data_IF_622683514452
#
_entry.id   IF_622683514452
#
_cell.length_a   1.000
_cell.length_b   1.000
_cell.length_c   1.000
_cell.angle_alpha   90.00
_cell.angle_beta   90.00
_cell.angle_gamma   90.00
#
_symmetry.space_group_name_H-M   'P 1'
#
loop_
_entity.id
_entity.type
_entity.pdbx_description
1 polymer ?
#
# COMPACT_ATOMS: atom_id res chain seq x y z
N UNK A 1 2.35 25.44 -22.81
CA UNK A 1 3.03 25.64 -21.10
C UNK A 1 2.39 25.07 -20.51
N UNK A 2 1.99 23.84 -20.27
CA UNK A 2 1.18 22.93 -19.36
C UNK A 2 1.94 23.18 -18.09
N UNK A 3 0.87 23.81 -16.91
CA UNK A 3 1.48 23.94 -15.75
C UNK A 3 1.90 22.58 -14.63
N UNK A 4 2.39 21.89 -14.21
CA UNK A 4 2.88 20.93 -13.58
C UNK A 4 1.96 21.68 -12.94
N UNK A 5 1.32 21.13 -11.90
CA UNK A 5 0.40 21.43 -10.75
C UNK A 5 1.67 20.80 -9.72
N UNK A 6 1.71 21.22 -8.32
CA UNK A 6 1.98 20.30 -7.31
C UNK A 6 1.63 19.59 -7.14
N UNK A 7 2.08 17.91 -7.19
CA UNK A 7 1.54 16.78 -6.55
C UNK A 7 1.26 17.00 -5.58
N UNK A 8 -0.16 17.51 -4.67
CA UNK A 8 -0.52 17.56 -3.64
C UNK A 8 -0.45 16.08 -2.73
N UNK A 9 0.17 15.97 -1.60
CA UNK A 9 0.09 14.82 -0.99
C UNK A 9 -1.20 14.81 -0.24
N UNK A 10 -2.12 13.54 -0.06
CA UNK A 10 -3.27 13.31 0.51
C UNK A 10 -3.24 12.56 1.42
N UNK A 11 -3.79 13.03 2.79
CA UNK A 11 -3.24 12.22 3.83
C UNK A 11 -4.91 11.38 4.11
N UNK A 12 -4.79 10.34 4.28
CA UNK A 12 -5.41 9.10 4.76
C UNK A 12 -5.30 9.06 6.38
N UNK A 13 -6.57 8.74 7.22
CA UNK A 13 -6.54 8.41 8.56
C UNK A 13 -5.18 7.55 8.91
N UNK A 14 -4.70 7.61 10.46
CA UNK A 14 -3.23 6.74 10.70
C UNK A 14 -4.29 5.56 11.45
N UNK A 15 -3.99 4.03 10.76
CA UNK A 15 -4.31 3.11 11.24
C UNK A 15 -3.98 2.80 13.11
N UNK A 16 -4.28 3.80 13.61
CA UNK A 16 -3.36 3.74 15.59
C UNK A 16 -3.75 2.71 16.35
N UNK A 17 -5.28 2.00 16.10
CA UNK A 17 -5.07 0.37 16.35
C UNK A 17 -4.76 -0.34 15.59
N UNK A 18 -4.01 -0.63 14.50
CA UNK A 18 -3.58 -1.74 14.05
C UNK A 18 -1.83 -2.10 14.86
N UNK A 19 -1.75 -3.00 14.98
CA UNK A 19 -0.55 -3.66 15.73
C UNK A 19 0.71 -3.15 15.21
N UNK A 20 0.72 -3.08 12.97
CA UNK A 20 1.63 -2.67 12.61
C UNK A 20 2.07 -1.17 12.56
N UNK A 21 1.39 -0.29 13.19
CA UNK A 21 1.58 1.28 13.49
C UNK A 21 2.84 1.05 14.52
N UNK A 22 2.82 0.80 15.30
CA UNK A 22 3.91 0.64 16.30
C UNK A 22 5.30 -0.52 15.91
N UNK A 23 4.69 -1.99 15.02
CA UNK A 23 5.44 -2.60 14.91
C UNK A 23 5.10 -3.04 13.76
N UNK A 24 5.88 -2.34 12.56
CA UNK A 24 5.88 -2.64 11.41
C UNK A 24 6.48 -3.98 10.92
N UNK A 25 7.57 -4.07 11.12
CA UNK A 25 8.29 -5.47 11.52
C UNK A 25 7.67 -6.82 11.21
N UNK A 26 6.28 -6.94 12.03
CA UNK A 26 5.28 -7.91 12.05
C UNK A 26 4.87 -8.22 10.78
N UNK A 27 5.19 -7.61 9.62
CA UNK A 27 4.26 -7.55 8.33
C UNK A 27 5.35 -8.81 7.34
N UNK A 28 6.92 -8.76 8.44
CA UNK A 28 7.18 -10.16 7.88
C UNK A 28 6.88 -11.56 8.00
N UNK A 29 6.10 -11.75 9.03
CA UNK A 29 5.61 -12.50 8.88
C UNK A 29 4.50 -12.91 7.78
N UNK A 30 3.87 -14.15 8.07
CA UNK A 30 2.60 -14.46 6.45
C UNK A 30 1.78 -13.99 6.70
N UNK A 31 1.60 -12.67 5.33
CA UNK A 31 0.67 -11.79 5.34
C UNK A 31 -0.50 -12.81 5.22
N UNK A 32 -0.87 -14.31 5.11
CA UNK A 32 -2.21 -14.68 5.30
C UNK A 32 -2.66 -15.13 6.95
N UNK A 33 -1.48 -14.90 7.86
CA UNK A 33 -1.60 -15.03 8.96
C UNK A 33 -2.55 -13.58 9.89
N UNK A 34 -1.74 -12.39 9.09
CA UNK A 34 -2.32 -11.40 9.85
C UNK A 34 -3.80 -10.76 8.75
N UNK A 35 -3.87 -10.89 7.82
CA UNK A 35 -4.63 -10.65 6.95
C UNK A 35 -5.58 -11.27 6.21
N UNK A 36 -6.71 -11.09 5.99
CA UNK A 36 -7.83 -11.66 5.25
C UNK A 36 -7.94 -10.60 4.25
N UNK A 37 -7.72 -11.58 3.13
CA UNK A 37 -8.43 -10.89 1.73
C UNK A 37 -9.77 -10.81 1.57
N UNK A 38 -10.36 -9.39 1.69
CA UNK A 38 -11.91 -9.26 1.00
C UNK A 38 -12.07 -9.33 -0.31
N UNK A 39 -11.17 -8.54 -1.20
CA UNK A 39 -11.29 -8.39 -2.20
C UNK A 39 -10.53 -8.05 -3.65
N UNK A 40 -10.42 -8.70 -4.30
CA UNK A 40 -9.35 -8.57 -5.76
C UNK A 40 -9.67 -7.30 -6.52
N UNK A 41 -9.20 -6.53 -7.13
CA UNK A 41 -9.28 -5.44 -8.03
C UNK A 41 -8.77 -6.49 -9.32
N UNK A 42 -7.12 -6.30 -8.86
CA UNK A 42 -6.44 -6.63 -10.36
C UNK A 42 -5.25 -7.82 -10.04
N UNK A 43 -4.93 -8.54 -10.38
CA UNK A 43 -3.98 -10.11 -10.49
C UNK A 43 -3.25 -10.44 -11.29
N UNK A 44 -2.58 -9.52 -12.30
CA UNK A 44 -1.33 -9.55 -13.07
C UNK A 44 0.34 -10.29 -12.40
N UNK A 45 0.84 -10.74 -13.22
CA UNK A 45 2.36 -11.56 -12.97
C UNK A 45 2.62 -9.75 -12.38
N UNK A 46 2.72 -8.94 -12.78
CA UNK A 46 3.57 -7.95 -12.75
C UNK A 46 2.78 -6.61 -11.83
N UNK A 47 1.47 -7.11 -11.33
CA UNK A 47 0.54 -5.86 -10.50
C UNK A 47 -0.43 -6.70 -9.80
N UNK A 48 -0.64 -6.07 -8.64
CA UNK A 48 -1.74 -6.41 -7.86
C UNK A 48 -2.37 -5.73 -6.82
N UNK A 49 -3.58 -5.46 -7.22
CA UNK A 49 -4.20 -4.59 -6.16
C UNK A 49 -5.39 -5.45 -5.88
N UNK A 50 -5.47 -5.37 -4.25
CA UNK A 50 -6.15 -6.25 -3.53
C UNK A 50 -6.86 -5.64 -1.89
N UNK A 51 -8.33 -5.80 -1.56
CA UNK A 51 -8.81 -5.12 -0.26
C UNK A 51 -8.25 -6.46 1.05
N UNK A 52 -7.38 -5.90 1.72
CA UNK A 52 -7.10 -6.84 2.67
C UNK A 52 -7.69 -5.87 4.00
N UNK A 53 -8.46 -6.57 5.12
CA UNK A 53 -8.61 -6.64 6.70
C UNK A 53 -7.92 -7.46 7.74
N UNK A 54 -7.18 -6.19 8.56
CA UNK A 54 -6.06 -6.84 9.57
C UNK A 54 -7.46 -7.76 10.35
N UNK A 55 -6.41 -9.58 10.76
CA UNK A 55 -7.60 -10.31 11.25
C UNK A 55 -7.59 -9.87 12.68
N UNK A 56 -6.61 -9.21 13.14
CA UNK A 56 -6.59 -8.76 15.07
C UNK A 56 -7.50 -7.88 15.09
N UNK A 57 -7.02 -6.66 14.60
CA UNK A 57 -7.99 -5.53 14.91
C UNK A 57 -9.30 -4.79 13.70
N UNK A 58 -9.45 -5.59 12.69
CA UNK A 58 -10.38 -5.23 11.61
C UNK A 58 -10.33 -3.80 10.49
N UNK A 59 -8.78 -3.34 10.98
CA UNK A 59 -8.66 -2.33 10.37
C UNK A 59 -8.09 -2.97 8.99
N UNK A 60 -8.81 -2.45 7.84
CA UNK A 60 -8.85 -2.31 6.08
C UNK A 60 -7.68 -1.70 5.95
N UNK A 61 -7.13 -2.19 4.54
CA UNK A 61 -5.63 -1.62 4.32
C UNK A 61 -6.35 -2.08 2.74
N UNK A 62 -5.55 -1.20 1.20
CA UNK A 62 -5.50 -1.49 0.12
C UNK A 62 -3.95 -2.01 0.09
N UNK A 63 -4.14 -2.93 -0.39
CA UNK A 63 -3.03 -3.61 -0.97
C UNK A 63 -2.70 -3.16 -2.40
N UNK A 64 -0.69 -3.10 -2.72
CA UNK A 64 -0.83 -3.02 -3.91
C UNK A 64 0.64 -3.81 -3.84
N UNK A 65 0.94 -4.17 -5.29
CA UNK A 65 2.02 -4.79 -5.69
C UNK A 65 2.40 -4.39 -6.89
N UNK A 66 3.84 -4.27 -7.16
CA UNK A 66 4.19 -3.56 -8.61
C UNK A 66 5.44 -4.05 -8.88
N UNK A 67 5.57 -4.80 -9.69
CA UNK A 67 7.28 -5.06 -10.53
C UNK A 67 7.16 -3.98 -11.73
N UNK A 68 8.49 -3.13 -11.69
CA UNK A 68 9.13 -2.79 -12.82
C UNK A 68 10.12 -3.91 -13.19
N UNK A 69 9.76 -3.93 -14.50
CA UNK A 69 10.23 -5.41 -15.42
C UNK A 69 11.41 -4.33 -16.15
N UNK A 70 12.70 -4.88 -15.58
CA UNK A 70 14.16 -4.72 -16.38
C UNK A 70 14.83 -5.54 -17.72
N UNK A 71 14.29 -5.15 -18.88
CA UNK A 71 14.28 -6.11 -20.27
C UNK A 71 16.09 -5.63 -20.84
N UNK A 72 17.05 -5.57 -19.06
CA UNK A 72 18.27 -5.41 -19.92
C UNK A 72 19.15 -6.07 -19.35
N UNK A 73 19.35 -7.43 -18.60
CA UNK A 73 19.85 -8.26 -17.62
C UNK A 73 20.12 -8.54 -16.03
N UNK A 74 18.53 -8.40 -15.58
CA UNK A 74 17.89 -8.92 -14.44
C UNK A 74 18.29 -7.69 -13.51
N UNK A 75 16.76 -7.84 -12.39
CA UNK A 75 16.98 -6.84 -11.18
C UNK A 75 15.69 -6.11 -11.11
N UNK A 76 14.70 -6.77 -11.59
CA UNK A 76 13.35 -6.34 -11.63
C UNK A 76 13.11 -6.25 -10.07
N UNK A 77 12.64 -4.44 -10.22
CA UNK A 77 12.37 -3.69 -8.90
C UNK A 77 11.01 -4.46 -8.50
N UNK A 78 11.06 -4.59 -7.30
CA UNK A 78 9.43 -4.78 -6.53
C UNK A 78 9.04 -3.61 -5.28
N UNK A 79 7.76 -3.45 -5.40
CA UNK A 79 7.07 -2.34 -4.89
C UNK A 79 6.13 -2.97 -4.06
N UNK A 80 5.59 -2.69 -2.59
CA UNK A 80 5.02 -3.37 -2.14
C UNK A 80 3.92 -2.05 -1.06
N UNK A 81 3.14 -1.92 -1.15
CA UNK A 81 2.84 -0.93 0.13
C UNK A 81 1.09 -1.16 0.14
N UNK A 82 1.03 -0.94 1.93
CA UNK A 82 -0.35 -0.83 2.25
C UNK A 82 -0.83 0.48 2.81
N UNK A 83 -2.15 1.09 2.40
CA UNK A 83 -2.49 2.28 2.03
C UNK A 83 -3.70 2.35 3.71
N UNK A 84 -4.02 2.76 4.58
CA UNK A 84 -4.95 2.68 5.57
C UNK A 84 -5.85 3.34 4.92
N UNK A 85 -7.56 2.36 5.16
CA UNK A 85 -8.17 2.52 4.53
C UNK A 85 -9.67 2.31 5.42
N UNK A 86 -10.54 3.46 5.31
CA UNK A 86 -11.83 3.77 6.54
C UNK A 86 -12.69 3.64 5.73
N UNK A 87 -13.23 4.36 4.25
CA UNK A 87 -14.30 4.26 3.71
C UNK A 87 -14.42 3.49 2.90
N UNK A 88 -15.75 3.49 1.78
CA UNK A 88 -15.53 2.88 0.17
C UNK A 88 -15.22 4.15 -0.90
N UNK A 89 -15.38 4.99 -0.11
CA UNK A 89 -14.97 6.47 -1.09
C UNK A 89 -13.34 6.62 -1.12
N UNK A 90 -12.81 6.49 0.10
CA UNK A 90 -11.18 6.25 -0.30
C UNK A 90 -10.74 4.86 -0.83
N UNK A 91 -11.53 3.38 -0.68
CA UNK A 91 -11.15 2.37 -1.43
C UNK A 91 -11.42 2.72 -3.20
N UNK A 92 -12.22 3.45 -3.33
CA UNK A 92 -12.61 3.51 -5.06
C UNK A 92 -11.70 4.69 -5.38
N UNK A 93 -10.97 5.69 -4.97
CA UNK A 93 -10.75 6.91 -5.21
C UNK A 93 -9.22 6.08 -5.44
N UNK A 94 -8.51 5.14 -4.30
CA UNK A 94 -7.24 4.75 -4.42
C UNK A 94 -7.19 3.56 -5.44
N UNK A 95 -8.46 2.99 -5.86
CA UNK A 95 -8.73 1.93 -7.37
C UNK A 95 -8.02 2.64 -8.51
N UNK A 96 -8.82 3.89 -8.47
CA UNK A 96 -8.25 5.03 -9.82
C UNK A 96 -7.22 5.42 -10.13
N UNK A 97 -6.64 5.28 -9.46
CA UNK A 97 -5.23 6.12 -9.23
C UNK A 97 -4.31 4.50 -9.71
N UNK A 98 -2.99 5.24 -11.01
CA UNK A 98 -1.97 4.12 -11.23
C UNK A 98 -0.82 3.99 -10.00
N UNK A 99 0.01 3.44 -10.42
CA UNK A 99 0.98 2.71 -9.28
C UNK A 99 1.86 4.23 -9.09
N UNK A 100 2.29 4.97 -10.12
CA UNK A 100 2.95 6.00 -9.57
C UNK A 100 1.81 6.87 -8.71
N UNK A 101 1.04 7.47 -9.10
CA UNK A 101 0.16 7.87 -8.54
C UNK A 101 -0.31 7.72 -6.93
N UNK A 102 -0.04 6.37 -6.55
CA UNK A 102 -0.44 5.81 -5.22
C UNK A 102 0.64 6.59 -3.99
N UNK A 103 1.44 6.76 -4.09
CA UNK A 103 2.67 7.19 -3.79
C UNK A 103 2.64 8.64 -3.43
N UNK A 104 1.41 8.99 -3.11
CA UNK A 104 0.86 10.06 -2.91
C UNK A 104 0.28 10.68 -1.68
N UNK A 105 -0.09 9.48 -1.65
CA UNK A 105 -0.98 9.24 -0.32
C UNK A 105 -0.25 8.54 0.99
N UNK A 106 -0.80 9.07 1.93
CA UNK A 106 -0.13 9.16 3.71
C UNK A 106 -0.97 9.04 4.78
N UNK A 107 -0.84 7.66 5.50
CA UNK A 107 0.68 7.32 5.83
C UNK A 107 0.27 5.93 4.87
N UNK A 108 1.93 4.87 4.22
CA UNK A 108 1.67 4.42 4.28
C UNK A 108 2.47 3.05 4.48
N UNK A 109 2.31 1.97 4.84
CA UNK A 109 3.36 1.00 5.29
C UNK A 109 4.04 0.51 4.15
N UNK A 110 5.05 0.42 3.70
CA UNK A 110 6.16 0.00 2.58
C UNK A 110 6.90 -0.95 2.53
N UNK A 111 7.45 -1.95 2.00
CA UNK A 111 8.64 -2.51 2.10
C UNK A 111 9.60 -3.14 1.24
N UNK A 112 8.96 -2.84 0.03
CA UNK A 112 9.76 -2.86 -1.49
C UNK A 112 10.61 -4.24 -1.30
N UNK A 113 12.00 -4.45 -1.05
CA UNK A 113 12.98 -5.45 -1.13
C UNK A 113 13.94 -5.53 0.19
N UNK A 114 13.02 -4.91 1.07
CA UNK A 114 13.60 -4.31 2.46
C UNK A 114 12.56 -4.74 3.73
N UNK A 115 13.00 -4.18 5.21
CA UNK A 115 11.92 -4.42 6.33
C UNK A 115 10.82 -2.94 5.91
N UNK A 116 10.16 -3.29 6.62
CA UNK A 116 8.82 -2.66 6.28
C UNK A 116 9.18 -1.00 7.09
N UNK A 117 8.84 0.03 6.54
CA UNK A 117 8.63 1.48 7.04
C UNK A 117 7.42 2.30 6.51
N UNK A 118 7.02 2.82 7.61
CA UNK A 118 5.65 3.93 7.30
C UNK A 118 6.38 5.38 7.11
N UNK A 119 5.79 5.49 5.92
CA UNK A 119 6.20 6.72 4.98
C UNK A 119 4.66 7.40 5.43
N UNK A 120 5.26 8.81 6.02
CA UNK A 120 4.65 9.90 6.66
C UNK A 120 3.52 9.44 7.77
N UNK A 121 4.47 8.62 8.84
CA UNK A 121 3.77 9.13 10.60
C UNK A 121 4.02 9.89 10.49
N UNK A 122 3.44 10.19 11.64
CA UNK A 122 3.77 11.84 12.10
C UNK A 122 4.48 11.41 13.22
N UNK A 123 5.32 12.50 13.98
CA UNK A 123 6.03 12.62 15.01
C UNK A 123 5.39 12.64 15.73
#
# INVERSE_FOLDING_TARGET
MTEHEPTQSVRLSSPVQCMLWEHPEHLQRNLSELFERVETYEDSSHFMRALFRCRECGQRYLYEFYEEIGWGGGGDKMYSTLLPVQTQEEIDALNQTDESSILRYFPRLQWDDGPPWWNGKPK
#
